data_IF_736616569152
#
_entry.id   IF_736616569152
#
_cell.length_a   1.000
_cell.length_b   1.000
_cell.length_c   1.000
_cell.angle_alpha   90.00
_cell.angle_beta   90.00
_cell.angle_gamma   90.00
#
_symmetry.space_group_name_H-M   'P 1'
#
loop_
_entity.id
_entity.type
_entity.pdbx_description
1 polymer ?
#
# COMPACT_ATOMS: atom_id res chain seq x y z
N UNK A 1 51.29 1.48 50.72
CA UNK A 1 51.13 1.39 49.21
C UNK A 1 52.43 1.67 48.19
N UNK A 2 52.65 0.72 47.56
CA UNK A 2 53.87 0.51 46.75
C UNK A 2 53.88 0.39 45.26
N UNK A 3 53.66 1.56 44.74
CA UNK A 3 53.39 1.37 43.25
C UNK A 3 54.33 1.12 42.21
N UNK A 4 54.20 -0.37 41.58
CA UNK A 4 54.86 -1.12 40.79
C UNK A 4 54.42 -0.24 39.15
N UNK A 5 55.82 0.14 38.60
CA UNK A 5 56.04 0.49 37.52
C UNK A 5 56.28 -0.77 36.54
N UNK A 6 55.28 -1.29 36.11
CA UNK A 6 55.68 -1.92 34.48
C UNK A 6 56.57 -0.96 33.47
N UNK A 7 57.82 -1.57 33.20
CA UNK A 7 58.28 -0.93 32.25
C UNK A 7 58.48 -1.71 30.63
N UNK A 8 57.43 -1.96 30.11
CA UNK A 8 57.34 -2.94 29.02
C UNK A 8 58.60 -2.48 28.20
N UNK A 9 59.58 -3.74 28.00
CA UNK A 9 60.73 -3.62 26.84
C UNK A 9 59.72 -3.63 25.31
N UNK A 10 60.68 -2.87 24.32
CA UNK A 10 60.30 -2.55 23.28
C UNK A 10 61.17 -3.58 22.57
N UNK A 11 60.25 -4.70 22.04
CA UNK A 11 60.89 -5.59 21.24
C UNK A 11 60.51 -4.92 19.49
N UNK A 12 62.04 -4.38 19.37
CA UNK A 12 62.26 -3.74 17.98
C UNK A 12 62.55 -5.06 17.22
N UNK A 13 61.71 -5.71 16.82
CA UNK A 13 61.60 -6.43 15.46
C UNK A 13 62.22 -5.77 14.45
N UNK A 14 63.33 -6.24 14.53
CA UNK A 14 64.16 -5.76 12.64
C UNK A 14 63.10 -6.47 11.76
N UNK A 15 62.60 -5.78 10.94
CA UNK A 15 62.04 -6.26 9.84
C UNK A 15 63.49 -6.25 8.75
N UNK A 16 63.83 -7.08 8.51
CA UNK A 16 64.73 -7.36 7.62
C UNK A 16 63.79 -6.97 6.17
N UNK A 17 63.81 -6.25 5.86
CA UNK A 17 62.99 -5.69 4.28
C UNK A 17 64.07 -6.56 3.17
N UNK A 18 63.74 -7.95 3.11
CA UNK A 18 64.60 -8.88 1.61
C UNK A 18 63.55 -8.03 0.53
N UNK A 19 64.83 -7.12 0.36
CA UNK A 19 64.17 -6.53 -1.18
C UNK A 19 64.23 -7.69 -2.19
N UNK A 20 63.12 -8.28 -2.18
CA UNK A 20 63.08 -9.15 -3.50
C UNK A 20 63.34 -7.88 -4.84
N UNK A 21 63.93 -8.62 -5.91
CA UNK A 21 64.58 -7.31 -6.95
C UNK A 21 62.99 -7.87 -7.49
N UNK A 22 61.89 -6.71 -7.78
CA UNK A 22 61.18 -6.85 -8.66
C UNK A 22 61.35 -7.17 -9.90
N UNK A 23 60.60 -7.75 -10.20
CA UNK A 23 61.02 -8.48 -11.90
C UNK A 23 60.30 -7.14 -12.77
N UNK A 24 61.16 -6.50 -13.54
CA UNK A 24 60.75 -5.83 -15.09
C UNK A 24 59.48 -5.85 -15.57
N UNK A 25 58.50 -5.05 -15.88
CA UNK A 25 57.66 -5.75 -16.57
C UNK A 25 56.24 -6.43 -15.93
N UNK A 26 56.85 -6.58 -14.93
CA UNK A 26 55.67 -7.22 -13.56
C UNK A 26 54.65 -6.91 -12.96
N UNK A 27 53.12 -6.63 -12.88
CA UNK A 27 52.59 -5.80 -12.02
C UNK A 27 52.80 -6.23 -10.33
N UNK A 28 52.58 -5.59 -9.19
CA UNK A 28 53.38 -6.06 -8.07
C UNK A 28 52.61 -6.87 -7.58
N UNK A 29 51.18 -7.38 -7.37
CA UNK A 29 50.52 -8.65 -7.32
C UNK A 29 50.67 -9.96 -8.12
N UNK A 30 51.50 -9.52 -9.24
CA UNK A 30 52.10 -10.70 -10.10
C UNK A 30 53.47 -11.14 -9.90
N UNK A 31 54.15 -10.63 -9.08
CA UNK A 31 55.44 -10.43 -8.67
C UNK A 31 55.76 -11.81 -7.75
N UNK A 32 54.92 -12.16 -7.23
CA UNK A 32 55.39 -13.53 -6.14
C UNK A 32 55.02 -14.95 -7.05
N UNK A 33 54.56 -14.56 -8.32
CA UNK A 33 54.18 -16.06 -9.57
C UNK A 33 56.04 -16.24 -9.95
N UNK A 34 56.46 -15.17 -10.26
CA UNK A 34 58.04 -15.13 -10.64
C UNK A 34 59.13 -15.42 -9.71
N UNK A 35 58.73 -16.37 -8.77
CA UNK A 35 60.20 -16.80 -7.74
C UNK A 35 60.60 -18.20 -8.63
N UNK A 36 62.03 -18.92 -8.31
CA UNK A 36 62.62 -19.28 -9.13
C UNK A 36 62.34 -20.86 -7.84
N UNK A 37 62.08 -21.89 -8.35
CA UNK A 37 62.47 -23.08 -7.67
C UNK A 37 63.57 -23.37 -6.76
N UNK A 38 63.43 -24.53 -6.10
CA UNK A 38 64.62 -24.63 -5.89
C UNK A 38 65.99 -25.04 -6.20
N UNK A 39 65.61 -25.63 -7.48
CA UNK A 39 66.32 -26.41 -8.19
C UNK A 39 66.80 -25.56 -9.78
N UNK A 40 66.37 -23.92 -9.67
CA UNK A 40 67.07 -22.72 -10.31
C UNK A 40 65.40 -22.67 -11.40
N UNK A 41 65.14 -24.06 -11.48
CA UNK A 41 63.85 -23.62 -12.85
C UNK A 41 62.51 -22.94 -12.16
N UNK A 42 61.64 -22.56 -13.23
CA UNK A 42 60.57 -21.45 -13.51
C UNK A 42 59.41 -22.45 -14.00
N UNK A 43 58.25 -22.37 -14.58
CA UNK A 43 57.34 -22.98 -14.71
C UNK A 43 56.47 -21.68 -15.18
N UNK A 44 56.20 -21.86 -16.47
CA UNK A 44 55.46 -21.14 -17.50
C UNK A 44 53.52 -20.84 -16.49
N UNK A 45 53.45 -19.26 -16.79
CA UNK A 45 52.19 -19.36 -15.72
C UNK A 45 50.69 -20.18 -16.27
N UNK A 46 50.62 -20.59 -17.53
CA UNK A 46 49.98 -21.82 -18.22
C UNK A 46 50.41 -23.29 -17.97
N UNK A 47 51.49 -23.24 -17.31
CA UNK A 47 51.77 -24.69 -17.08
C UNK A 47 52.55 -25.55 -18.03
N UNK A 48 52.50 -25.10 -19.09
CA UNK A 48 52.83 -25.78 -20.69
C UNK A 48 54.32 -26.26 -20.31
N UNK A 49 55.38 -25.38 -19.68
CA UNK A 49 56.50 -25.67 -20.24
C UNK A 49 57.89 -25.38 -18.81
N UNK A 50 58.28 -26.03 -18.20
CA UNK A 50 59.64 -25.71 -17.47
C UNK A 50 60.91 -25.29 -17.91
N UNK A 51 60.99 -24.01 -17.71
CA UNK A 51 62.39 -23.52 -18.53
C UNK A 51 63.18 -22.93 -17.38
N UNK A 52 64.94 -23.12 -17.29
CA UNK A 52 66.07 -22.13 -16.34
C UNK A 52 65.11 -20.48 -16.40
N UNK A 53 65.42 -20.67 -14.41
CA UNK A 53 64.79 -19.10 -14.19
C UNK A 53 65.55 -17.90 -14.90
N UNK A 54 66.65 -18.38 -15.80
CA UNK A 54 67.45 -17.11 -16.40
C UNK A 54 66.76 -16.67 -18.25
N UNK A 55 66.39 -18.12 -18.02
CA UNK A 55 64.93 -17.38 -19.26
C UNK A 55 64.24 -16.54 -19.09
N UNK A 56 64.15 -16.08 -18.06
CA UNK A 56 63.28 -14.90 -18.39
C UNK A 56 63.28 -13.48 -17.95
N UNK A 57 63.11 -12.39 -19.52
CA UNK A 57 63.58 -11.79 -19.85
C UNK A 57 64.80 -12.19 -20.63
N UNK A 58 65.35 -12.92 -21.28
CA UNK A 58 66.14 -13.36 -21.81
C UNK A 58 66.13 -12.88 -23.42
N UNK A 59 64.97 -12.09 -23.72
CA UNK A 59 64.96 -11.78 -25.06
C UNK A 59 64.78 -12.98 -26.22
N UNK A 60 64.04 -14.01 -25.72
CA UNK A 60 63.56 -15.07 -26.43
C UNK A 60 62.22 -15.92 -25.97
N UNK A 61 61.34 -15.76 -26.62
CA UNK A 61 59.91 -16.67 -26.45
C UNK A 61 60.34 -18.08 -26.36
N UNK A 62 60.27 -18.70 -24.81
CA UNK A 62 60.20 -19.83 -24.40
C UNK A 62 58.95 -20.88 -24.07
N UNK A 63 57.71 -19.24 -23.69
CA UNK A 63 56.48 -19.99 -23.45
C UNK A 63 55.52 -19.76 -24.25
N UNK A 64 55.07 -20.66 -24.45
CA UNK A 64 53.33 -19.82 -25.41
C UNK A 64 52.44 -19.23 -24.89
N UNK A 65 52.41 -18.74 -23.39
CA UNK A 65 51.67 -17.93 -22.96
C UNK A 65 52.53 -16.64 -23.15
N UNK A 66 53.43 -16.25 -23.69
CA UNK A 66 54.64 -15.14 -22.99
C UNK A 66 54.62 -14.72 -22.16
N UNK A 67 54.50 -15.64 -20.84
CA UNK A 67 54.74 -15.15 -19.67
C UNK A 67 56.32 -15.30 -18.86
N UNK A 68 57.35 -15.76 -19.85
CA UNK A 68 58.88 -15.83 -19.73
C UNK A 68 58.86 -13.93 -20.24
N UNK A 69 58.79 -13.34 -20.83
CA UNK A 69 59.21 -12.51 -21.59
C UNK A 69 57.95 -11.05 -20.98
N UNK A 70 57.86 -11.05 -19.84
CA UNK A 70 57.01 -10.02 -19.52
C UNK A 70 57.71 -7.78 -19.69
N UNK A 71 58.94 -8.08 -19.39
CA UNK A 71 59.90 -7.20 -19.19
C UNK A 71 60.42 -6.95 -20.98
N UNK A 72 60.31 -7.39 -22.32
CA UNK A 72 60.68 -7.68 -23.53
C UNK A 72 59.85 -7.77 -24.59
N UNK A 73 60.17 -7.52 -25.56
CA UNK A 73 59.03 -7.78 -26.93
C UNK A 73 59.55 -9.01 -27.80
N UNK A 74 60.26 -9.99 -26.86
CA UNK A 74 60.11 -11.90 -27.81
C UNK A 74 59.13 -12.34 -27.88
N UNK A 75 58.12 -11.92 -26.99
CA UNK A 75 56.80 -12.58 -27.11
C UNK A 75 56.07 -12.16 -27.71
N UNK A 76 55.23 -12.36 -28.81
CA UNK A 76 53.80 -11.61 -29.46
C UNK A 76 52.88 -11.13 -28.87
N UNK A 77 52.60 -12.03 -27.99
CA UNK A 77 51.56 -12.14 -26.88
C UNK A 77 51.33 -11.55 -25.25
N UNK A 78 52.78 -11.10 -25.07
CA UNK A 78 53.32 -10.04 -24.10
C UNK A 78 52.67 -9.10 -23.80
N UNK A 79 52.41 -8.59 -22.41
CA UNK A 79 52.24 -7.62 -22.07
C UNK A 79 53.24 -7.09 -20.96
N UNK A 80 53.66 -5.50 -20.90
CA UNK A 80 54.32 -5.11 -19.98
C UNK A 80 53.82 -4.11 -19.52
N UNK A 81 54.00 -4.21 -18.05
CA UNK A 81 53.21 -3.15 -16.68
C UNK A 81 54.16 -2.29 -16.80
N UNK A 82 53.63 -1.05 -17.10
CA UNK A 82 54.75 -0.06 -16.42
C UNK A 82 53.57 0.60 -14.87
N UNK A 83 54.24 1.06 -14.01
CA UNK A 83 54.30 0.83 -12.70
C UNK A 83 53.44 2.53 -12.46
N UNK A 84 54.04 3.55 -13.51
CA UNK A 84 53.60 4.73 -13.82
C UNK A 84 53.52 5.40 -12.07
N UNK A 85 54.34 5.70 -11.12
CA UNK A 85 54.24 6.00 -9.56
C UNK A 85 53.86 7.53 -9.65
N UNK A 86 52.44 7.48 -8.64
CA UNK A 86 52.36 9.13 -8.68
C UNK A 86 51.01 9.22 -9.80
N UNK A 87 50.97 8.71 -10.95
CA UNK A 87 49.92 8.41 -12.08
C UNK A 87 49.27 6.44 -12.02
N UNK A 88 48.40 6.64 -12.94
CA UNK A 88 47.85 5.37 -13.05
C UNK A 88 48.84 4.28 -13.58
N UNK A 89 48.66 2.80 -13.01
CA UNK A 89 49.23 2.09 -13.78
C UNK A 89 48.14 1.48 -14.97
N UNK A 90 49.98 1.00 -16.16
CA UNK A 90 48.87 0.80 -17.52
C UNK A 90 49.72 -0.87 -17.74
N UNK A 91 48.85 -1.40 -18.61
CA UNK A 91 50.21 -2.38 -19.89
C UNK A 91 49.65 -1.79 -20.87
N UNK A 92 51.20 -1.71 -21.78
CA UNK A 92 51.47 -1.80 -23.04
C UNK A 92 51.54 -3.31 -23.77
N UNK A 93 51.70 -3.09 -25.12
CA UNK A 93 51.59 -4.91 -25.75
C UNK A 93 53.32 -4.74 -25.73
N UNK A 94 54.07 -5.81 -25.63
CA UNK A 94 55.09 -6.66 -25.86
C UNK A 94 55.98 -6.02 -26.98
N UNK A 95 55.29 -5.61 -28.21
CA UNK A 95 56.26 -4.82 -29.26
C UNK A 95 56.37 -3.50 -29.10
N UNK A 96 55.91 -2.68 -27.80
CA UNK A 96 55.93 -1.05 -27.77
C UNK A 96 57.17 -1.08 -26.59
N UNK A 97 57.70 -2.26 -26.07
CA UNK A 97 59.28 -2.07 -25.33
C UNK A 97 60.44 -1.91 -26.39
N UNK A 98 61.10 -1.05 -25.60
CA UNK A 98 62.09 -0.67 -26.48
C UNK A 98 62.24 -0.43 -28.17
N UNK A 99 61.13 -0.05 -28.80
CA UNK A 99 60.27 0.16 -29.83
C UNK A 99 61.30 1.48 -30.28
N UNK A 100 61.87 2.16 -29.88
CA UNK A 100 62.02 3.21 -29.74
C UNK A 100 61.07 4.70 -29.71
N UNK A 101 59.58 4.15 -29.32
CA UNK A 101 59.38 5.22 -28.78
C UNK A 101 58.35 5.10 -27.83
N UNK A 102 58.36 6.37 -26.42
CA UNK A 102 58.06 6.82 -25.12
C UNK A 102 56.27 6.44 -25.55
N UNK A 103 55.86 5.18 -25.05
CA UNK A 103 54.66 4.93 -24.79
C UNK A 103 54.00 6.11 -24.08
N UNK A 104 52.70 6.91 -24.46
CA UNK A 104 51.92 8.00 -23.36
C UNK A 104 51.08 6.79 -22.09
N UNK A 105 51.21 5.57 -22.47
CA UNK A 105 50.62 4.87 -21.20
C UNK A 105 51.66 4.27 -20.52
N UNK A 106 52.89 4.30 -20.85
CA UNK A 106 53.80 4.42 -19.92
C UNK A 106 54.69 5.93 -19.65
N UNK A 107 54.29 6.85 -18.82
CA UNK A 107 54.29 8.14 -18.63
C UNK A 107 56.16 7.81 -17.79
N UNK A 108 56.17 6.86 -16.73
CA UNK A 108 57.26 6.60 -16.48
C UNK A 108 58.89 6.50 -16.97
N UNK A 109 58.51 6.19 -18.66
CA UNK A 109 59.59 5.87 -19.67
C UNK A 109 60.21 4.32 -19.53
N UNK A 110 59.18 3.95 -18.42
CA UNK A 110 59.88 2.45 -18.43
C UNK A 110 59.85 1.42 -19.32
N UNK A 111 59.65 1.96 -20.31
CA UNK A 111 59.17 0.65 -21.75
C UNK A 111 60.61 1.36 -22.41
N UNK A 112 61.06 1.90 -22.33
CA UNK A 112 62.18 2.42 -23.06
C UNK A 112 63.64 2.39 -22.05
N UNK A 113 64.27 1.22 -22.41
CA UNK A 113 65.55 0.74 -21.32
C UNK A 113 66.77 0.42 -22.35
N UNK A 114 66.67 0.20 -23.31
CA UNK A 114 67.53 -0.15 -24.22
C UNK A 114 68.80 0.56 -24.53
N UNK A 115 68.85 2.18 -24.12
CA UNK A 115 69.59 3.48 -24.54
C UNK A 115 69.56 3.87 -25.81
N UNK A 116 68.39 3.17 -26.96
CA UNK A 116 68.13 4.28 -28.19
C UNK A 116 67.58 5.03 -27.48
N UNK A 117 66.71 5.40 -26.93
CA UNK A 117 65.99 6.96 -26.57
C UNK A 117 66.02 6.82 -25.45
N UNK A 118 65.75 8.11 -24.62
CA UNK A 118 65.55 8.40 -23.34
C UNK A 118 64.41 9.11 -23.37
N UNK A 119 63.48 8.61 -22.56
CA UNK A 119 62.30 8.82 -22.00
C UNK A 119 62.27 9.23 -20.72
N UNK A 120 61.72 10.47 -20.45
CA UNK A 120 61.90 11.17 -19.53
C UNK A 120 60.60 10.75 -18.80
N UNK A 121 60.75 10.72 -17.28
CA UNK A 121 59.31 10.56 -16.44
C UNK A 121 58.29 11.93 -16.48
N UNK A 122 56.61 11.06 -17.18
CA UNK A 122 56.09 12.40 -17.28
C UNK A 122 54.93 12.46 -16.63
N UNK A 123 55.01 11.37 -15.80
CA UNK A 123 53.88 10.64 -14.43
C UNK A 123 53.23 11.75 -13.95
N UNK A 124 54.27 12.64 -13.07
CA UNK A 124 53.69 13.75 -12.19
C UNK A 124 52.75 14.86 -13.12
N UNK A 125 53.16 14.97 -15.01
CA UNK A 125 52.61 15.96 -15.29
C UNK A 125 50.99 15.25 -15.37
N UNK A 126 51.01 14.32 -16.22
CA UNK A 126 49.53 13.20 -16.44
C UNK A 126 48.94 13.04 -15.43
N UNK A 127 49.79 12.81 -14.16
CA UNK A 127 48.78 13.11 -12.68
C UNK A 127 47.83 14.48 -12.77
N UNK A 128 48.26 15.36 -12.81
CA UNK A 128 48.20 16.70 -12.63
C UNK A 128 47.18 16.90 -13.29
N UNK A 129 47.10 16.92 -14.63
CA UNK A 129 46.27 16.81 -15.65
C UNK A 129 44.80 16.12 -14.97
N UNK A 130 44.87 14.91 -15.31
CA UNK A 130 44.04 13.52 -14.98
C UNK A 130 42.96 14.28 -13.58
N UNK A 131 43.95 14.68 -12.51
CA UNK A 131 43.45 15.71 -11.18
C UNK A 131 42.38 16.36 -11.58
N UNK A 132 42.62 17.68 -12.59
CA UNK A 132 41.67 18.41 -12.88
C UNK A 132 40.98 18.00 -13.95
N UNK A 133 41.15 17.27 -14.49
CA UNK A 133 39.44 16.59 -15.26
C UNK A 133 38.67 15.75 -14.43
N UNK A 134 39.00 15.33 -13.75
CA UNK A 134 38.40 14.51 -12.70
C UNK A 134 37.58 15.19 -11.94
N UNK A 135 38.67 16.38 -11.36
CA UNK A 135 37.51 17.57 -10.39
C UNK A 135 36.47 18.34 -11.00
N UNK A 136 36.66 18.48 -12.62
CA UNK A 136 35.59 19.34 -12.87
C UNK A 136 34.65 18.08 -13.46
N UNK A 137 34.58 16.64 -13.51
CA UNK A 137 33.19 15.74 -13.97
C UNK A 137 32.99 15.46 -12.71
N UNK A 138 33.79 15.90 -11.59
CA UNK A 138 33.04 15.53 -9.86
C UNK A 138 31.97 16.69 -10.11
N UNK A 139 32.56 17.85 -10.44
CA UNK A 139 31.78 19.10 -10.42
C UNK A 139 30.24 19.12 -10.71
N UNK A 140 30.61 18.25 -11.98
CA UNK A 140 29.47 17.96 -13.23
C UNK A 140 28.10 17.27 -12.67
N UNK A 141 28.78 16.28 -11.91
CA UNK A 141 28.19 15.05 -11.36
C UNK A 141 27.47 15.17 -10.10
N UNK A 142 28.04 15.93 -9.33
CA UNK A 142 27.75 16.29 -8.02
C UNK A 142 26.62 16.83 -7.71
N UNK A 143 26.63 18.21 -9.10
CA UNK A 143 25.57 19.17 -9.12
C UNK A 143 24.32 18.19 -10.05
N UNK A 144 24.62 17.44 -10.79
CA UNK A 144 23.51 16.53 -11.27
C UNK A 144 23.36 15.76 -10.62
N UNK A 145 23.58 14.68 -9.60
CA UNK A 145 23.39 13.86 -8.04
C UNK A 145 22.47 14.66 -7.15
N UNK A 146 22.56 16.10 -7.16
CA UNK A 146 22.10 17.03 -6.38
C UNK A 146 20.99 17.46 -6.84
N UNK A 147 20.98 17.66 -8.20
CA UNK A 147 19.37 18.46 -8.59
C UNK A 147 18.19 17.20 -8.56
N UNK A 148 18.86 15.68 -9.50
CA UNK A 148 18.04 14.44 -8.96
C UNK A 148 17.18 13.73 -7.69
N UNK A 149 18.39 14.28 -6.66
CA UNK A 149 17.87 14.50 -5.35
C UNK A 149 16.46 14.84 -4.92
N UNK A 150 16.57 16.31 -5.46
CA UNK A 150 15.57 17.17 -4.83
C UNK A 150 14.58 17.37 -6.09
N UNK A 151 14.42 16.51 -7.46
CA UNK A 151 13.78 16.10 -8.20
C UNK A 151 12.83 14.62 -7.72
N UNK A 152 13.30 13.89 -6.85
CA UNK A 152 13.10 12.67 -6.44
C UNK A 152 12.11 12.79 -5.07
N UNK A 153 13.17 14.12 -3.95
CA UNK A 153 12.22 14.41 -2.96
C UNK A 153 10.78 14.61 -3.26
N UNK A 154 10.57 15.60 -4.61
CA UNK A 154 9.50 16.58 -5.31
C UNK A 154 8.41 15.80 -5.11
N UNK A 155 8.61 14.61 -5.70
CA UNK A 155 8.25 13.26 -6.63
C UNK A 155 7.47 12.03 -5.41
N UNK A 156 8.38 11.91 -5.23
CA UNK A 156 7.81 10.80 -3.54
C UNK A 156 6.83 12.09 -2.64
N UNK A 157 7.08 13.36 -2.45
CA UNK A 157 5.95 14.14 -2.05
C UNK A 157 4.48 13.88 -2.54
N UNK A 158 4.52 13.93 -3.48
CA UNK A 158 3.85 13.97 -4.77
C UNK A 158 2.83 12.92 -4.83
N UNK A 159 3.46 12.33 -5.14
CA UNK A 159 2.84 10.13 -5.12
C UNK A 159 2.49 10.15 -3.98
N UNK A 160 3.28 10.32 -2.71
CA UNK A 160 2.22 10.98 -0.98
C UNK A 160 1.37 10.72 -1.37
N UNK A 161 0.95 12.31 -1.62
CA UNK A 161 -0.42 13.13 -1.84
C UNK A 161 -1.23 12.46 -2.84
N UNK A 162 -0.93 11.71 -3.61
CA UNK A 162 -1.65 11.52 -4.41
C UNK A 162 -2.07 10.08 -4.37
N UNK A 163 -1.52 8.68 -3.05
CA UNK A 163 -2.26 7.86 -2.63
C UNK A 163 -3.15 8.26 -0.93
N UNK A 164 -2.61 9.44 -0.89
CA UNK A 164 -3.86 9.68 -0.04
C UNK A 164 -4.95 10.15 -0.80
N UNK A 165 -4.89 11.14 -1.59
CA UNK A 165 -6.48 11.49 -1.87
C UNK A 165 -6.70 10.60 -2.90
N UNK A 166 -6.41 9.44 -3.22
CA UNK A 166 -6.89 7.73 -3.72
C UNK A 166 -7.57 7.36 -2.72
N UNK A 167 -7.03 7.44 -1.26
CA UNK A 167 -7.71 6.37 -0.08
C UNK A 167 -8.79 7.07 -0.09
N UNK A 168 -8.50 8.85 0.24
CA UNK A 168 -9.90 9.53 0.37
C UNK A 168 -11.36 9.53 -0.73
N UNK A 169 -10.83 9.75 -1.76
CA UNK A 169 -11.83 8.95 -2.64
C UNK A 169 -12.41 7.87 -3.01
N UNK A 170 -11.91 6.67 -2.75
CA UNK A 170 -12.20 5.16 -2.36
C UNK A 170 -13.14 5.22 -1.27
N UNK A 171 -12.40 6.00 -0.18
CA UNK A 171 -13.44 6.19 1.49
C UNK A 171 -14.56 6.52 0.67
N UNK A 172 -14.88 7.99 0.35
CA UNK A 172 -15.98 8.77 0.00
C UNK A 172 -17.12 8.23 -1.23
N UNK A 173 -16.36 7.39 -1.98
CA UNK A 173 -17.34 6.57 -3.11
C UNK A 173 -18.01 5.62 -2.34
N UNK A 174 -17.18 4.58 -1.24
CA UNK A 174 -17.72 3.65 -0.81
C UNK A 174 -19.14 4.12 0.28
N UNK A 175 -19.25 5.48 0.88
CA UNK A 175 -19.94 6.04 1.71
C UNK A 175 -21.34 6.24 0.56
N UNK A 176 -20.68 6.68 -0.23
CA UNK A 176 -21.68 7.57 -1.37
C UNK A 176 -22.77 6.73 -1.90
N UNK A 177 -21.82 5.44 -2.34
CA UNK A 177 -22.71 3.98 -2.78
C UNK A 177 -23.36 3.30 -1.95
N UNK A 178 -22.79 3.45 -0.38
CA UNK A 178 -24.04 2.85 0.41
C UNK A 178 -25.28 3.48 0.54
N UNK A 179 -24.99 4.66 0.67
CA UNK A 179 -26.32 5.83 0.53
C UNK A 179 -27.06 5.70 -0.56
N UNK A 180 -26.59 5.53 -1.72
CA UNK A 180 -27.13 5.38 -3.01
C UNK A 180 -28.05 3.94 -3.27
N UNK A 181 -27.22 2.95 -2.87
CA UNK A 181 -28.21 1.85 -2.54
C UNK A 181 -29.64 1.66 -1.55
N UNK A 182 -28.99 2.21 -0.86
CA UNK A 182 -30.21 2.79 0.48
C UNK A 182 -31.17 3.42 0.03
N UNK A 183 -31.02 4.41 -0.98
CA UNK A 183 -31.85 4.96 -1.25
C UNK A 183 -32.84 4.35 -2.65
N UNK A 184 -31.90 3.27 -3.47
CA UNK A 184 -33.18 2.68 -4.35
C UNK A 184 -33.74 1.33 -3.64
N UNK A 185 -33.33 0.75 -2.70
CA UNK A 185 -34.05 -0.07 -2.17
C UNK A 185 -35.21 0.74 -1.11
N UNK A 186 -35.45 1.56 -0.89
CA UNK A 186 -36.27 2.77 0.02
C UNK A 186 -37.15 2.97 -1.83
N UNK A 187 -36.93 3.13 -2.34
CA UNK A 187 -37.58 3.62 -3.60
C UNK A 187 -38.07 2.09 -4.19
N UNK A 188 -37.53 1.28 -4.52
CA UNK A 188 -38.07 -0.28 -4.98
C UNK A 188 -39.14 -1.13 -4.08
N UNK A 189 -39.10 -0.03 -2.57
CA UNK A 189 -39.82 -0.87 -1.45
C UNK A 189 -41.31 -0.12 -1.57
N UNK A 190 -41.35 1.31 -1.92
CA UNK A 190 -42.05 1.90 -2.49
C UNK A 190 -43.06 1.48 -3.53
N UNK A 191 -42.51 1.49 -4.06
CA UNK A 191 -43.40 0.80 -5.51
C UNK A 191 -44.27 -0.08 -5.42
N UNK A 192 -43.45 -1.58 -4.69
CA UNK A 192 -44.32 -2.50 -4.49
C UNK A 192 -45.62 -2.48 -3.72
N UNK A 193 -45.77 -1.68 -2.43
CA UNK A 193 -47.16 -1.49 -2.14
C UNK A 193 -48.16 -0.65 -2.85
N UNK A 194 -47.85 -0.52 -4.26
CA UNK A 194 -48.87 0.30 -5.19
C UNK A 194 -49.79 -0.82 -5.79
N UNK A 195 -49.80 -2.14 -5.23
CA UNK A 195 -49.98 -3.37 -6.63
C UNK A 195 -51.00 -4.39 -5.26
N UNK A 196 -51.03 -4.23 -4.20
CA UNK A 196 -51.75 -4.85 -3.37
C UNK A 196 -52.99 -4.27 -3.01
N UNK A 197 -54.42 -4.90 -3.94
CA UNK A 197 -55.97 -5.15 -3.18
C UNK A 197 -55.86 -5.12 -1.70
N UNK A 198 -56.67 -4.26 -1.04
CA UNK A 198 -57.59 -4.42 0.02
C UNK A 198 -57.51 -5.65 0.59
N UNK A 199 -56.64 -6.59 1.25
CA UNK A 199 -57.25 -7.72 2.22
C UNK A 199 -57.90 -7.79 3.49
N UNK A 200 -59.56 -8.18 3.52
CA UNK A 200 -60.00 -7.94 4.96
C UNK A 200 -59.35 -9.14 5.70
N UNK A 201 -58.66 -8.29 6.75
CA UNK A 201 -58.37 -9.00 7.79
C UNK A 201 -58.94 -10.56 8.56
N UNK A 202 -58.87 -11.52 8.60
CA UNK A 202 -59.26 -12.75 9.00
C UNK A 202 -58.95 -12.41 10.46
N UNK A 203 -60.19 -12.91 11.43
CA UNK A 203 -59.92 -12.41 13.22
C UNK A 203 -58.46 -13.10 13.75
N UNK A 204 -57.87 -11.77 14.75
CA UNK A 204 -56.51 -12.11 15.05
C UNK A 204 -56.81 -13.13 16.31
N UNK A 205 -56.37 -14.04 16.24
CA UNK A 205 -56.17 -15.32 17.13
C UNK A 205 -54.80 -14.55 18.21
N UNK A 206 -55.38 -14.05 19.60
CA UNK A 206 -54.72 -13.00 20.30
C UNK A 206 -53.69 -14.14 20.57
N UNK A 207 -53.60 -15.56 20.64
CA UNK A 207 -52.74 -16.56 21.46
C UNK A 207 -51.91 -16.88 20.36
N UNK A 208 -52.17 -16.71 19.17
CA UNK A 208 -50.91 -16.89 18.34
C UNK A 208 -50.18 -15.34 18.05
N UNK A 209 -50.98 -14.18 18.02
CA UNK A 209 -50.28 -12.95 18.10
C UNK A 209 -48.96 -13.03 19.34
N UNK A 210 -49.37 -13.11 20.69
CA UNK A 210 -48.47 -13.21 21.61
C UNK A 210 -47.36 -14.32 21.40
N UNK A 211 -47.53 -15.39 20.83
CA UNK A 211 -46.37 -16.20 19.96
C UNK A 211 -45.50 -15.65 19.29
N UNK A 212 -45.56 -15.25 18.61
CA UNK A 212 -45.33 -14.37 17.21
C UNK A 212 -44.51 -13.07 17.62
N UNK A 213 -44.95 -12.33 18.43
CA UNK A 213 -44.37 -11.22 19.57
C UNK A 213 -43.27 -11.71 20.17
N UNK A 214 -43.33 -12.61 20.93
CA UNK A 214 -41.77 -13.10 21.65
C UNK A 214 -41.15 -13.83 20.77
N UNK A 215 -41.46 -14.60 19.85
CA UNK A 215 -40.46 -14.95 18.94
C UNK A 215 -39.76 -13.92 18.08
N UNK A 216 -40.34 -12.90 17.66
CA UNK A 216 -40.04 -11.46 17.14
C UNK A 216 -38.71 -10.57 18.21
N UNK A 217 -39.64 -10.98 19.78
CA UNK A 217 -38.44 -10.41 21.12
C UNK A 217 -36.92 -11.01 20.89
N UNK A 218 -37.04 -12.65 20.77
CA UNK A 218 -36.06 -13.46 20.75
C UNK A 218 -35.08 -13.32 19.82
N UNK A 219 -35.96 -12.46 18.48
CA UNK A 219 -34.91 -12.51 17.12
C UNK A 219 -34.37 -11.30 17.48
N UNK A 220 -35.06 -10.19 17.74
CA UNK A 220 -34.34 -8.80 18.26
C UNK A 220 -33.24 -9.17 18.83
N UNK A 221 -33.10 -9.82 20.35
CA UNK A 221 -32.48 -9.78 21.33
C UNK A 221 -30.93 -10.65 20.70
N UNK A 222 -31.41 -11.79 19.65
CA UNK A 222 -30.46 -12.51 19.13
C UNK A 222 -29.66 -11.06 18.28
N UNK A 223 -30.29 -10.09 17.36
CA UNK A 223 -29.54 -9.53 16.59
C UNK A 223 -28.36 -8.52 17.32
N UNK A 224 -29.30 -7.79 18.51
CA UNK A 224 -28.51 -6.87 19.08
C UNK A 224 -27.35 -7.68 19.71
N UNK A 225 -27.46 -8.57 20.52
CA UNK A 225 -25.96 -9.08 20.98
C UNK A 225 -25.09 -9.39 19.85
N UNK A 226 -25.51 -10.25 18.32
CA UNK A 226 -24.43 -10.12 17.72
C UNK A 226 -23.60 -8.99 17.11
N UNK A 227 -24.46 -7.88 17.11
CA UNK A 227 -24.26 -6.11 16.98
C UNK A 227 -22.85 -5.59 17.78
N UNK A 228 -23.61 -6.06 18.76
CA UNK A 228 -22.91 -5.50 20.59
C UNK A 228 -21.57 -6.39 20.48
N UNK A 229 -21.26 -7.63 20.36
CA UNK A 229 -20.37 -8.13 19.86
C UNK A 229 -19.02 -8.09 19.14
N UNK A 230 -20.08 -7.62 17.69
CA UNK A 230 -19.00 -6.90 16.88
C UNK A 230 -18.53 -5.69 16.67
N UNK A 231 -19.61 -4.75 18.10
CA UNK A 231 -18.84 -3.39 17.96
C UNK A 231 -17.74 -3.79 19.07
N UNK A 232 -17.58 -4.60 20.18
CA UNK A 232 -16.84 -4.47 21.25
C UNK A 232 -15.62 -5.33 20.58
N UNK A 233 -15.54 -6.57 19.39
CA UNK A 233 -14.72 -7.31 19.62
C UNK A 233 -14.39 -7.12 18.16
N UNK A 234 -14.21 -5.67 17.29
CA UNK A 234 -14.36 -5.44 16.15
C UNK A 234 -12.46 -5.20 15.95
N UNK A 235 -11.67 -5.22 15.11
CA UNK A 235 -10.15 -5.58 14.83
C UNK A 235 -10.09 -3.88 14.20
N UNK A 236 -9.73 -3.13 15.61
CA UNK A 236 -10.03 -1.17 15.37
C UNK A 236 -8.32 -1.20 13.93
N UNK A 237 -7.38 -2.32 13.83
CA UNK A 237 -6.74 -2.06 13.39
C UNK A 237 -7.15 -2.29 11.55
N UNK A 238 -7.91 -2.84 11.68
CA UNK A 238 -8.39 -3.16 9.78
C UNK A 238 -9.46 -1.95 9.57
N UNK A 239 -9.85 -1.02 8.80
CA UNK A 239 -10.51 0.03 8.79
C UNK A 239 -11.49 -0.32 7.60
N UNK A 240 -12.20 -1.53 8.08
CA UNK A 240 -13.49 -2.41 7.11
C UNK A 240 -14.16 -1.26 7.50
N UNK A 241 -14.86 -0.60 6.24
CA UNK A 241 -16.16 0.55 6.10
C UNK A 241 -17.44 -0.54 6.75
N UNK A 242 -17.56 -1.64 6.27
CA UNK A 242 -18.78 -1.98 6.41
C UNK A 242 -19.14 -2.49 8.04
N UNK A 243 -17.99 -2.85 8.12
CA UNK A 243 -18.18 -3.32 9.88
C UNK A 243 -18.58 -1.56 10.61
N UNK A 244 -17.38 -0.45 9.72
CA UNK A 244 -18.11 0.77 11.34
C UNK A 244 -19.21 1.28 10.37
N UNK A 245 -19.69 1.32 9.33
CA UNK A 245 -21.36 1.65 8.91
C UNK A 245 -22.37 0.71 9.70
N UNK A 246 -22.02 -0.87 9.91
CA UNK A 246 -22.97 -1.31 10.83
C UNK A 246 -22.94 -1.57 12.19
N UNK A 247 -21.33 -0.80 13.27
CA UNK A 247 -21.37 -0.27 14.24
C UNK A 247 -22.23 0.98 14.75
N UNK A 248 -21.91 2.22 13.69
CA UNK A 248 -22.61 3.48 13.92
C UNK A 248 -24.36 3.34 13.68
N UNK A 249 -25.24 2.10 12.69
CA UNK A 249 -26.50 2.13 12.42
C UNK A 249 -27.17 1.35 13.61
N UNK A 250 -26.37 0.82 14.59
CA UNK A 250 -26.48 -0.44 15.79
C UNK A 250 -26.32 1.22 17.01
N UNK A 251 -25.78 1.69 17.24
CA UNK A 251 -25.31 3.32 17.72
C UNK A 251 -26.90 3.69 17.68
N UNK A 252 -27.10 4.42 16.88
CA UNK A 252 -28.56 4.80 16.12
C UNK A 252 -29.57 3.59 17.00
N UNK A 253 -29.39 2.52 16.92
CA UNK A 253 -30.65 1.77 16.89
C UNK A 253 -30.76 1.60 18.24
N UNK A 254 -29.57 1.75 19.07
CA UNK A 254 -29.74 1.16 20.58
C UNK A 254 -30.61 2.14 21.33
N UNK A 255 -29.88 3.17 20.71
CA UNK A 255 -30.52 4.84 21.82
C UNK A 255 -31.85 4.79 21.72
N UNK A 256 -32.98 4.48 20.77
CA UNK A 256 -34.28 4.22 20.24
C UNK A 256 -34.51 2.89 21.29
N UNK A 257 -34.18 1.88 20.91
CA UNK A 257 -34.36 0.61 21.18
C UNK A 257 -34.86 0.05 22.97
N UNK A 258 -34.14 0.84 24.05
CA UNK A 258 -33.76 0.79 24.90
C UNK A 258 -35.00 1.66 25.43
N UNK A 259 -35.69 2.43 25.10
CA UNK A 259 -37.17 3.22 25.34
C UNK A 259 -38.01 2.36 24.88
N UNK A 260 -38.01 2.16 23.73
CA UNK A 260 -39.26 1.50 23.60
C UNK A 260 -39.42 0.08 23.86
N UNK A 261 -38.68 -0.35 24.33
CA UNK A 261 -38.38 -2.07 25.31
C UNK A 261 -38.89 -1.80 26.14
N UNK A 262 -38.45 -0.51 27.04
CA UNK A 262 -38.98 -0.34 28.53
C UNK A 262 -40.59 -0.20 28.60
N UNK A 263 -41.09 0.44 27.50
CA UNK A 263 -42.39 0.98 27.24
C UNK A 263 -43.44 -0.45 26.88
N UNK A 264 -42.70 -1.14 25.98
CA UNK A 264 -43.17 -2.66 25.77
C UNK A 264 -43.49 -3.79 27.08
N UNK A 265 -42.41 -3.44 27.60
CA UNK A 265 -42.70 -4.56 28.79
C UNK A 265 -43.65 -3.91 29.72
N UNK A 266 -43.96 -2.52 29.97
CA UNK A 266 -45.06 -1.98 30.65
C UNK A 266 -46.10 -2.19 30.07
N UNK A 267 -46.24 -1.89 28.65
CA UNK A 267 -47.50 -2.36 28.20
C UNK A 267 -48.06 -3.95 28.54
N UNK A 268 -47.04 -4.66 28.18
CA UNK A 268 -47.34 -6.32 28.77
C UNK A 268 -47.73 -6.66 29.73
N UNK A 269 -47.34 -5.65 31.02
CA UNK A 269 -47.67 -5.97 32.42
C UNK A 269 -48.67 -5.61 32.75
N UNK A 270 -48.86 -4.53 32.34
CA UNK A 270 -51.02 -4.21 32.04
C UNK A 270 -52.13 -4.72 31.59
N UNK A 271 -50.97 -5.04 30.38
CA UNK A 271 -52.42 -6.64 29.94
C UNK A 271 -52.79 -7.75 30.96
N UNK A 272 -51.20 -8.64 31.55
CA UNK A 272 -51.13 -9.32 32.55
C UNK A 272 -52.51 -8.96 33.56
N UNK A 273 -52.37 -7.84 34.52
CA UNK A 273 -53.31 -7.16 35.33
C UNK A 273 -54.67 -7.56 34.73
N UNK A 274 -54.62 -7.06 33.81
CA UNK A 274 -56.73 -7.05 33.36
C UNK A 274 -56.61 -8.23 32.81
N UNK A 275 -55.97 -9.07 32.80
CA UNK A 275 -56.76 -10.92 32.06
C UNK A 275 -56.43 -11.16 33.74
N UNK A 276 -56.32 -10.67 34.59
CA UNK A 276 -56.21 -11.14 36.18
C UNK A 276 -57.93 -10.70 36.47
N UNK A 277 -58.12 -10.12 36.21
CA UNK A 277 -59.35 -9.40 36.86
C UNK A 277 -61.28 -9.90 35.74
N UNK A 278 -60.22 -10.37 34.72
CA UNK A 278 -61.49 -10.72 33.93
C UNK A 278 -62.31 -12.42 34.48
N UNK A 279 -61.15 -13.02 35.37
CA UNK A 279 -61.59 -13.92 35.67
C UNK A 279 -62.30 -14.48 36.63
N UNK A 280 -63.12 -13.41 37.24
CA UNK A 280 -64.53 -13.69 38.05
C UNK A 280 -65.82 -13.40 37.65
N UNK A 281 -66.24 -13.34 36.32
CA UNK A 281 -67.54 -13.54 35.50
C UNK A 281 -67.72 -14.42 34.70
N UNK A 282 -68.10 -15.29 34.51
CA UNK A 282 -68.80 -16.80 33.66
C UNK A 282 -68.60 -17.82 34.46
N UNK A 283 -70.09 -18.16 35.22
CA UNK A 283 -70.43 -19.55 35.32
C UNK A 283 -72.16 -19.26 35.33
N UNK A 284 -72.58 -19.53 34.12
CA UNK A 284 -74.02 -19.82 34.41
C UNK A 284 -74.14 -20.69 33.10
N UNK A 285 -74.86 -21.51 32.70
CA UNK A 285 -75.22 -22.52 31.53
C UNK A 285 -76.63 -21.97 30.80
N UNK A 286 -77.19 -22.14 29.88
CA UNK A 286 -78.33 -22.39 29.60
C UNK A 286 -78.53 -22.91 28.55
N UNK A 287 -79.67 -23.92 28.62
CA UNK A 287 -80.44 -25.01 27.69
C UNK A 287 -81.22 -24.34 27.43
N UNK A 288 -81.33 -24.71 25.93
CA UNK A 288 -82.63 -24.65 25.22
C UNK A 288 -83.48 -23.62 24.61
N UNK A 289 -83.88 -23.51 23.26
CA UNK A 289 -85.31 -23.75 21.94
C UNK A 289 -85.63 -22.02 21.88
N UNK A 290 -85.81 -21.68 20.53
CA UNK A 290 -86.66 -21.57 20.12
C UNK A 290 -87.10 -19.95 20.17
N UNK A 291 -87.34 -18.81 20.04
CA UNK A 291 -88.47 -18.35 19.34
C UNK A 291 -87.71 -16.98 18.61
N UNK A 292 -88.29 -16.11 17.15
CA UNK A 292 -87.89 -15.55 16.43
C UNK A 292 -88.04 -14.08 16.77
N UNK A 293 -86.75 -13.29 16.57
CA UNK A 293 -87.65 -11.56 16.66
C UNK A 293 -86.20 -11.05 16.34
N UNK A 294 -86.16 -10.08 15.13
CA UNK A 294 -84.88 -9.32 14.70
C UNK A 294 -84.51 -8.27 15.87
N UNK A 295 -83.42 -8.30 16.36
CA UNK A 295 -83.05 -7.40 17.41
C UNK A 295 -81.59 -6.99 16.70
N UNK A 296 -81.17 -5.78 16.41
CA UNK A 296 -80.12 -4.96 15.76
C UNK A 296 -79.46 -4.77 17.26
N UNK A 297 -77.79 -5.88 17.40
CA UNK A 297 -77.45 -5.50 18.96
C UNK A 297 -75.94 -5.24 18.44
N UNK A 298 -75.80 -4.29 18.39
CA UNK A 298 -74.13 -3.58 18.38
C UNK A 298 -73.31 -4.40 19.78
N UNK A 299 -72.87 -5.36 18.95
CA UNK A 299 -71.55 -5.39 20.41
C UNK A 299 -70.25 -4.97 20.34
N UNK A 300 -70.42 -4.11 20.91
CA UNK A 300 -69.04 -3.22 21.45
C UNK A 300 -67.78 -3.73 21.29
N UNK A 301 -67.21 -3.88 20.92
CA UNK A 301 -65.52 -4.13 21.21
C UNK A 301 -65.10 -3.42 22.37
N UNK A 302 -64.28 -3.72 23.22
CA UNK A 302 -64.07 -2.68 23.90
C UNK A 302 -62.91 -2.10 23.57
N UNK A 303 -63.58 -1.01 23.64
CA UNK A 303 -62.92 0.58 23.42
C UNK A 303 -61.58 0.49 23.79
N UNK A 304 -61.10 -0.10 25.25
CA UNK A 304 -59.79 0.28 25.69
C UNK A 304 -58.90 -0.98 24.78
N UNK A 305 -59.40 -2.22 24.00
CA UNK A 305 -58.28 -2.74 23.91
C UNK A 305 -57.40 -2.37 22.32
N UNK A 306 -58.38 -1.36 21.51
CA UNK A 306 -58.17 -0.74 20.44
C UNK A 306 -57.24 0.27 20.53
N UNK A 307 -57.76 1.21 21.80
CA UNK A 307 -56.72 2.24 22.42
C UNK A 307 -55.24 1.91 22.49
N UNK A 308 -55.09 0.51 23.13
CA UNK A 308 -53.60 0.26 23.33
C UNK A 308 -52.83 0.64 22.69
N UNK A 309 -53.22 -0.65 21.42
CA UNK A 309 -52.91 -1.14 20.34
C UNK A 309 -52.43 -0.02 19.47
N UNK A 310 -53.06 1.42 19.20
CA UNK A 310 -52.85 2.30 18.46
C UNK A 310 -51.56 3.23 19.19
N UNK A 311 -51.72 3.47 20.60
CA UNK A 311 -50.85 4.04 21.08
C UNK A 311 -49.31 3.23 20.79
N UNK A 312 -49.57 2.21 21.48
CA UNK A 312 -48.21 0.65 21.30
C UNK A 312 -47.86 1.22 19.64
N UNK A 313 -48.45 1.29 19.20
CA UNK A 313 -47.68 1.16 17.53
C UNK A 313 -47.56 2.55 17.03
N UNK A 314 -48.07 3.94 17.91
CA UNK A 314 -47.37 5.12 17.63
C UNK A 314 -46.40 4.95 18.08
N UNK A 315 -45.78 4.63 18.93
CA UNK A 315 -44.45 4.74 20.13
C UNK A 315 -43.63 4.12 19.45
N UNK A 316 -43.58 2.87 18.76
CA UNK A 316 -43.14 2.27 17.91
C UNK A 316 -42.52 2.82 16.70
N UNK A 317 -43.59 3.81 15.74
CA UNK A 317 -43.18 4.72 14.79
C UNK A 317 -42.26 6.16 15.35
N UNK A 318 -42.16 5.94 16.29
CA UNK A 318 -41.31 6.87 16.66
C UNK A 318 -39.84 6.96 17.27
N UNK A 319 -39.64 5.24 16.98
CA UNK A 319 -38.42 5.28 17.55
C UNK A 319 -37.87 4.80 16.07
N UNK A 320 -38.41 4.39 15.31
CA UNK A 320 -38.18 3.79 14.15
C UNK A 320 -37.72 5.17 13.23
N UNK A 321 -36.18 4.58 12.58
CA UNK A 321 -35.75 6.07 11.90
C UNK A 321 -37.05 6.74 10.97
N UNK A 322 -36.70 7.83 10.55
CA UNK A 322 -37.71 8.77 10.11
C UNK A 322 -37.98 7.84 8.78
N UNK A 323 -37.19 7.08 7.45
CA UNK A 323 -37.30 7.03 6.61
C UNK A 323 -37.53 5.55 6.55
N UNK A 324 -38.03 4.80 7.76
CA UNK A 324 -38.32 3.80 7.93
C UNK A 324 -39.75 3.62 8.37
N UNK A 325 -40.76 4.84 8.73
CA UNK A 325 -41.93 5.16 9.78
C UNK A 325 -43.01 4.72 8.18
N UNK A 326 -43.12 4.31 7.03
CA UNK A 326 -43.77 4.42 5.78
C UNK A 326 -44.10 2.69 6.37
N UNK A 327 -43.28 2.07 6.61
CA UNK A 327 -43.12 0.54 6.97
C UNK A 327 -44.11 -0.11 7.58
N UNK A 328 -44.45 0.38 8.93
CA UNK A 328 -45.97 0.33 9.61
C UNK A 328 -46.51 1.00 9.73
N UNK A 329 -48.53 0.30 9.23
CA UNK A 329 -49.47 0.97 8.96
C UNK A 329 -49.80 1.49 9.94
N UNK A 330 -49.40 3.12 10.28
CA UNK A 330 -49.52 3.85 11.59
C UNK A 330 -50.42 4.84 11.03
N UNK A 331 -51.88 5.34 10.69
CA UNK A 331 -52.72 6.04 11.02
C UNK A 331 -53.91 6.16 10.35
N UNK A 332 -54.91 6.37 11.30
CA UNK A 332 -56.10 6.75 11.12
C UNK A 332 -56.20 7.59 9.53
N UNK A 333 -56.98 7.15 8.97
CA UNK A 333 -57.88 8.43 7.60
C UNK A 333 -58.67 8.75 7.85
N UNK A 334 -57.42 10.21 8.33
CA UNK A 334 -58.44 11.35 8.57
C UNK A 334 -58.08 12.15 7.10
N UNK A 335 -59.67 12.33 6.79
CA UNK A 335 -59.78 12.24 5.04
C UNK A 335 -59.90 14.16 5.05
N UNK A 336 -58.23 15.01 4.48
CA UNK A 336 -58.38 16.18 4.04
C UNK A 336 -57.05 16.49 4.00
N UNK A 337 -55.88 16.32 3.43
CA UNK A 337 -55.48 17.27 2.58
C UNK A 337 -53.63 16.82 1.74
N UNK A 338 -53.85 17.25 0.70
CA UNK A 338 -52.61 16.86 0.12
C UNK A 338 -52.16 15.83 -0.92
N UNK A 339 -53.30 15.65 -1.95
CA UNK A 339 -52.50 15.12 -3.12
C UNK A 339 -51.49 15.93 -3.83
N UNK A 340 -51.65 16.50 -3.47
CA UNK A 340 -50.34 18.04 -4.01
C UNK A 340 -48.92 17.26 -3.46
N UNK A 341 -48.75 16.93 -2.20
CA UNK A 341 -47.56 17.10 -1.16
C UNK A 341 -46.51 15.28 -2.10
N UNK A 342 -47.48 14.70 -2.49
CA UNK A 342 -46.56 13.11 -2.44
C UNK A 342 -45.58 13.64 -3.91
N UNK A 343 -46.13 14.44 -4.79
CA UNK A 343 -45.37 14.58 -6.33
C UNK A 343 -43.97 15.75 -5.96
N UNK A 344 -44.35 16.35 -4.76
CA UNK A 344 -42.77 17.40 -4.72
C UNK A 344 -41.95 16.52 -3.65
N UNK A 345 -42.56 15.60 -2.60
CA UNK A 345 -41.62 14.95 -1.91
C UNK A 345 -40.94 13.54 -2.71
N UNK A 346 -41.38 13.51 -3.76
CA UNK A 346 -40.87 12.07 -4.95
C UNK A 346 -39.84 12.55 -5.79
N UNK A 347 -40.25 14.19 -6.14
CA UNK A 347 -39.14 14.71 -7.11
C UNK A 347 -37.96 15.37 -6.06
N UNK A 348 -37.91 15.72 -5.05
CA UNK A 348 -37.23 16.19 -4.17
C UNK A 348 -35.95 14.53 -3.97
N UNK A 349 -36.73 13.57 -3.89
CA UNK A 349 -35.75 12.05 -3.79
C UNK A 349 -35.09 11.94 -5.20
N UNK A 350 -36.00 11.82 -6.02
CA UNK A 350 -35.48 11.46 -7.29
C UNK A 350 -34.25 12.47 -7.51
N UNK A 351 -34.16 14.14 -7.15
CA UNK A 351 -33.18 15.36 -7.23
C UNK A 351 -32.07 14.64 -6.52
N UNK A 352 -32.17 14.41 -5.08
CA UNK A 352 -31.14 14.07 -4.42
C UNK A 352 -30.66 12.80 -4.88
N UNK A 353 -31.26 11.96 -5.29
CA UNK A 353 -30.08 10.80 -5.85
C UNK A 353 -29.44 10.96 -7.30
N UNK A 354 -30.03 11.91 -8.23
CA UNK A 354 -29.21 12.18 -9.44
C UNK A 354 -28.11 13.37 -8.90
N UNK A 355 -28.26 13.76 -7.65
CA UNK A 355 -27.04 14.75 -7.09
C UNK A 355 -25.89 13.79 -6.14
N UNK A 356 -26.45 12.70 -5.79
CA UNK A 356 -25.80 11.70 -4.93
C UNK A 356 -24.80 11.17 -6.18
N UNK A 357 -25.60 10.67 -7.37
CA UNK A 357 -24.87 10.03 -8.66
C UNK A 357 -24.04 10.39 -9.13
N UNK A 358 -24.56 11.75 -9.77
CA UNK A 358 -23.44 12.85 -10.24
C UNK A 358 -22.11 13.64 -9.52
N UNK A 359 -21.93 13.33 -8.24
CA UNK A 359 -21.18 13.45 -7.20
C UNK A 359 -20.09 11.92 -6.98
N UNK A 360 -20.70 10.99 -7.29
CA UNK A 360 -20.21 9.51 -7.57
C UNK A 360 -19.15 9.79 -9.21
N UNK A 361 -20.09 9.81 -9.65
CA UNK A 361 -19.44 10.12 -10.96
C UNK A 361 -18.46 10.89 -11.13
N UNK A 362 -18.00 12.12 -10.40
CA UNK A 362 -16.91 13.09 -10.41
C UNK A 362 -16.13 12.85 -9.67
N UNK A 363 -16.29 12.08 -8.94
CA UNK A 363 -15.41 11.30 -7.67
C UNK A 363 -14.41 9.78 -8.68
N UNK A 364 -15.26 8.95 -9.15
CA UNK A 364 -14.56 7.98 -9.52
C UNK A 364 -13.69 8.91 -10.87
N UNK A 365 -14.39 9.72 -11.54
CA UNK A 365 -13.73 10.25 -12.73
C UNK A 365 -12.16 10.81 -12.26
N UNK A 366 -12.13 11.53 -11.11
CA UNK A 366 -10.97 11.87 -10.34
C UNK A 366 -9.44 10.41 -10.07
N UNK A 367 -10.51 10.10 -9.59
CA UNK A 367 -10.04 8.44 -9.01
C UNK A 367 -9.14 7.74 -10.09
N UNK A 368 -10.27 7.88 -10.94
CA UNK A 368 -9.15 7.30 -12.45
C UNK A 368 -7.88 8.22 -13.03
N UNK A 369 -8.79 9.62 -12.75
CA UNK A 369 -7.16 10.36 -13.36
C UNK A 369 -5.83 10.06 -12.36
N UNK A 370 -6.05 9.84 -10.97
CA UNK A 370 -5.09 8.96 -9.78
C UNK A 370 -4.43 8.52 -10.64
N UNK A 371 -5.57 7.33 -10.71
CA UNK A 371 -4.84 5.51 -10.96
C UNK A 371 -4.18 5.54 -12.07
N UNK A 372 -4.29 6.19 -12.74
CA UNK A 372 -3.70 6.35 -14.72
C UNK A 372 -2.58 7.28 -14.35
N UNK A 373 -1.86 8.74 -13.31
CA UNK A 373 -1.30 8.77 -13.20
C UNK A 373 -0.21 8.10 -12.27
N UNK A 374 -0.39 7.60 -10.91
CA UNK A 374 0.21 6.35 -10.61
C UNK A 374 0.57 5.43 -11.41
N UNK A 375 -0.07 5.00 -12.49
CA UNK A 375 0.13 3.87 -13.83
C UNK A 375 1.42 4.18 -14.12
N UNK A 376 1.61 4.97 -14.58
CA UNK A 376 2.91 5.61 -15.85
C UNK A 376 4.35 5.65 -15.27
N UNK A 377 5.07 5.06 -15.88
CA UNK A 377 6.41 4.90 -15.82
C UNK A 377 7.32 6.59 -15.07
N UNK A 378 7.57 6.84 -14.43
CA UNK A 378 8.38 8.21 -14.23
C UNK A 378 9.56 7.90 -13.59
N UNK A 379 10.39 6.74 -13.89
CA UNK A 379 11.61 5.85 -13.39
C UNK A 379 11.48 5.33 -12.26
N UNK A 380 12.95 4.93 -11.45
CA UNK A 380 12.84 4.23 -10.48
C UNK A 380 12.22 4.78 -9.28
N UNK A 381 12.34 6.28 -8.92
CA UNK A 381 12.39 6.99 -7.77
C UNK A 381 11.32 8.19 -8.59
N UNK A 382 10.22 7.89 -9.38
CA UNK A 382 9.70 9.15 -9.70
C UNK A 382 10.51 10.20 -10.75
N UNK A 383 12.07 10.17 -10.92
CA UNK A 383 12.62 11.53 -10.98
C UNK A 383 11.97 12.38 -12.06
N UNK A 384 11.15 11.40 -13.08
CA UNK A 384 10.68 12.36 -14.67
C UNK A 384 9.12 12.38 -13.90
N UNK A 385 8.91 12.67 -12.80
CA UNK A 385 7.28 13.01 -12.63
C UNK A 385 7.40 14.94 -12.89
N UNK A 386 8.46 15.12 -12.80
CA UNK A 386 7.99 17.10 -13.16
C UNK A 386 7.82 17.47 -14.19
N UNK A 387 8.27 16.06 -15.31
CA UNK A 387 7.72 16.31 -16.91
C UNK A 387 6.78 16.36 -17.41
N UNK A 388 5.96 15.07 -16.28
CA UNK A 388 4.68 15.67 -16.67
C UNK A 388 3.57 16.43 -16.88
N UNK A 389 2.77 16.68 -18.07
CA UNK A 389 2.16 17.86 -18.74
C UNK A 389 3.62 18.61 -19.32
N UNK A 390 4.35 18.30 -19.55
CA UNK A 390 5.96 19.27 -20.17
C UNK A 390 6.19 18.93 -21.36
N UNK A 391 6.16 19.50 -22.53
CA UNK A 391 6.57 19.21 -23.67
C UNK A 391 7.98 19.74 -23.90
N UNK A 392 8.62 18.44 -24.24
CA UNK A 392 10.06 18.62 -24.70
C UNK A 392 10.25 18.30 -26.09
N UNK A 393 10.79 19.58 -26.34
CA UNK A 393 11.35 20.04 -27.84
C UNK A 393 12.64 18.68 -27.84
N UNK A 394 12.96 17.87 -28.79
CA UNK A 394 14.08 17.42 -28.84
C UNK A 394 14.39 18.22 -30.13
N UNK A 395 15.19 19.04 -30.14
CA UNK A 395 16.27 19.78 -31.38
C UNK A 395 16.90 18.47 -31.81
N UNK A 396 16.78 17.66 -32.55
CA UNK A 396 18.02 16.45 -33.04
C UNK A 396 18.28 17.83 -34.44
N UNK A 397 19.26 18.15 -34.20
CA UNK A 397 20.06 19.46 -35.25
C UNK A 397 19.77 18.68 -36.47
N UNK A 398 19.48 19.20 -37.61
CA UNK A 398 19.69 18.82 -38.94
C UNK A 398 20.83 20.45 -39.15
#
# INVERSE_FOLDING_TARGET
MVPLRYTFPCILAAVALVQASTLWGVAPEQQPLYSPHSDGQWECLDKSKKIPFTAINDDYCDCPDGSDEPGTSACPNGLFYCHNEGHIPAYIKSYAVNDGVCDDACCDGSDETSGLISCPNRCKSFAAEYAREQAVLHKIHSAGISAKRKLIQEAQETVKHWQEEKAGLEDELAIKRAELSRQEDAMKYSSKKSSSKKAKCPPCNVATLKDHIQTLEDEIDTLVTILKDMKRDHNHNFHDMAVKAAIAGYDDFIDGYDELKADIDNDLLKYKEIESDQSTFANYEDDSEEADQEIEQEQDTPEQAVSFVQTALQKIANVIPPDWRGLIPLEKAENNDSVNNRGSALEAAKKAHSQVNDEIQQAERKLNTINDDLSKDYGEHYEWLKLKDVCVEKNEGE
#
